data_IF_132619248146
#
_entry.id   IF_132619248146
#
_cell.length_a   1.000
_cell.length_b   1.000
_cell.length_c   1.000
_cell.angle_alpha   90.00
_cell.angle_beta   90.00
_cell.angle_gamma   90.00
#
_symmetry.space_group_name_H-M   'P 1'
#
loop_
_entity.id
_entity.type
_entity.pdbx_description
1 polymer ?
#
# COMPACT_ATOMS: atom_id res chain seq x y z
N UNK A 1 33.15 5.87 -37.54
CA UNK A 1 33.37 7.18 -38.68
C UNK A 1 31.80 7.40 -39.46
N UNK A 2 31.12 8.13 -39.38
CA UNK A 2 30.29 8.86 -40.15
C UNK A 2 28.62 7.86 -39.64
N UNK A 3 28.09 9.15 -38.84
CA UNK A 3 26.73 9.48 -39.11
C UNK A 3 26.40 11.06 -39.82
N UNK A 4 25.48 11.06 -40.18
CA UNK A 4 24.83 12.41 -41.08
C UNK A 4 24.26 13.29 -40.04
N UNK A 5 24.53 14.34 -39.83
CA UNK A 5 23.70 15.45 -39.55
C UNK A 5 21.99 15.62 -39.93
N UNK A 6 21.35 15.13 -39.01
CA UNK A 6 19.94 15.60 -39.25
C UNK A 6 19.20 17.28 -38.61
N UNK A 7 19.09 17.81 -39.41
CA UNK A 7 18.38 19.01 -39.57
C UNK A 7 17.58 19.21 -38.18
N UNK A 8 17.75 20.12 -37.24
CA UNK A 8 16.95 20.56 -35.76
C UNK A 8 15.39 21.35 -36.50
N UNK A 9 14.59 21.38 -36.00
CA UNK A 9 13.06 21.76 -36.57
C UNK A 9 13.47 23.74 -35.64
N UNK A 10 13.55 24.67 -36.07
CA UNK A 10 13.41 25.72 -35.78
C UNK A 10 12.06 26.25 -35.22
N UNK A 11 12.20 26.73 -33.48
CA UNK A 11 10.89 26.33 -32.96
C UNK A 11 11.02 27.94 -33.15
N UNK A 12 9.93 28.79 -34.27
CA UNK A 12 9.82 30.33 -33.65
C UNK A 12 8.13 29.47 -33.73
N UNK A 13 8.37 29.88 -31.99
CA UNK A 13 6.78 30.78 -31.86
C UNK A 13 6.92 30.80 -29.82
N UNK A 14 7.07 31.56 -29.78
CA UNK A 14 7.42 31.90 -28.27
C UNK A 14 6.62 33.19 -27.81
N UNK A 15 5.30 33.38 -27.66
CA UNK A 15 4.70 34.38 -27.05
C UNK A 15 4.71 33.93 -25.31
N UNK A 16 4.95 34.88 -24.61
CA UNK A 16 5.28 34.69 -23.33
C UNK A 16 3.84 33.91 -22.58
N UNK A 17 3.85 32.87 -21.10
CA UNK A 17 2.89 32.42 -20.54
C UNK A 17 2.11 34.14 -19.99
N UNK A 18 2.53 34.79 -19.84
CA UNK A 18 2.43 36.16 -19.44
C UNK A 18 1.21 37.06 -20.29
N UNK A 19 1.51 36.94 -21.44
CA UNK A 19 0.46 37.66 -22.55
C UNK A 19 -0.47 36.70 -22.85
N UNK A 20 -0.60 35.48 -22.33
CA UNK A 20 -2.09 34.48 -22.38
C UNK A 20 -3.18 35.10 -21.08
N UNK A 21 -2.64 35.95 -19.88
CA UNK A 21 -3.36 35.97 -18.82
C UNK A 21 -4.17 37.14 -18.62
N UNK A 22 -5.27 37.82 -19.80
CA UNK A 22 -6.02 38.76 -19.55
C UNK A 22 -7.60 38.20 -19.98
N UNK A 23 -7.99 39.10 -18.53
CA UNK A 23 -9.94 38.76 -17.68
C UNK A 23 -9.89 37.28 -18.17
N UNK A 24 -9.98 36.52 -16.76
CA UNK A 24 -10.24 35.41 -16.14
C UNK A 24 -11.07 35.98 -14.69
N UNK A 25 -12.45 35.77 -14.80
CA UNK A 25 -13.14 36.30 -13.08
C UNK A 25 -12.53 34.78 -12.40
N UNK A 26 -12.06 35.56 -11.33
CA UNK A 26 -11.69 34.89 -10.16
C UNK A 26 -12.30 34.55 -9.59
N UNK A 27 -12.68 33.25 -8.87
CA UNK A 27 -13.20 32.53 -7.39
C UNK A 27 -13.39 33.63 -6.48
N UNK A 28 -12.44 34.68 -6.51
CA UNK A 28 -12.82 35.78 -5.16
C UNK A 28 -13.86 36.44 -5.73
N UNK A 29 -13.93 36.70 -6.51
CA UNK A 29 -14.87 37.59 -7.36
C UNK A 29 -16.52 37.21 -6.99
N UNK A 30 -16.38 35.94 -7.54
CA UNK A 30 -17.92 34.99 -7.29
C UNK A 30 -18.00 34.90 -5.46
N UNK A 31 -17.21 35.28 -4.46
CA UNK A 31 -17.53 35.36 -3.66
C UNK A 31 -18.17 36.51 -2.43
N UNK A 32 -16.84 37.45 -3.39
CA UNK A 32 -17.86 38.89 -2.74
C UNK A 32 -19.34 38.64 -3.49
N UNK A 33 -19.12 38.64 -4.39
CA UNK A 33 -20.84 38.99 -4.99
C UNK A 33 -22.05 38.15 -4.45
N UNK A 34 -21.47 36.76 -3.89
CA UNK A 34 -23.09 36.02 -3.12
C UNK A 34 -23.21 36.26 -1.83
N UNK A 35 -23.19 37.33 -1.16
CA UNK A 35 -23.12 37.51 0.42
C UNK A 35 -24.32 37.93 0.98
N UNK A 36 -25.77 38.21 0.36
CA UNK A 36 -26.62 38.86 0.40
C UNK A 36 -28.19 37.92 -0.16
N UNK A 37 -28.83 37.39 1.15
CA UNK A 37 -29.94 36.33 0.64
C UNK A 37 -30.35 35.52 1.96
N UNK A 38 -31.57 36.48 2.64
CA UNK A 38 -31.92 35.46 3.38
C UNK A 38 -31.98 34.08 4.04
N UNK A 39 -32.47 33.75 5.70
CA UNK A 39 -33.05 32.80 5.93
C UNK A 39 -34.58 33.01 5.91
N UNK A 40 -35.35 31.87 6.06
CA UNK A 40 -36.15 31.23 6.21
C UNK A 40 -36.55 30.21 6.88
N UNK A 41 -37.36 29.74 8.31
CA UNK A 41 -37.32 29.08 9.16
C UNK A 41 -39.03 28.15 8.83
N UNK A 42 -38.59 26.80 9.34
CA UNK A 42 -40.03 25.97 9.20
C UNK A 42 -39.75 25.28 10.70
N UNK A 43 -40.82 25.70 11.77
CA UNK A 43 -40.56 24.85 12.83
C UNK A 43 -42.19 23.64 12.09
N UNK A 44 -42.32 22.42 12.42
CA UNK A 44 -43.32 21.93 12.48
C UNK A 44 -43.27 20.55 13.59
N UNK A 45 -44.34 20.98 14.47
CA UNK A 45 -44.83 20.20 15.76
C UNK A 45 -45.41 18.97 15.78
N UNK A 46 -44.95 18.28 16.73
CA UNK A 46 -45.86 17.23 16.98
C UNK A 46 -45.86 15.75 16.85
N UNK A 47 -45.37 15.13 17.88
CA UNK A 47 -45.55 13.75 17.53
C UNK A 47 -44.95 13.35 19.08
N UNK A 48 -46.49 12.53 19.66
CA UNK A 48 -46.34 11.75 20.70
C UNK A 48 -45.08 10.97 20.54
N UNK A 49 -44.22 10.51 22.02
CA UNK A 49 -43.40 9.68 22.30
C UNK A 49 -44.34 8.78 23.48
N UNK A 50 -44.28 7.37 22.92
CA UNK A 50 -44.66 6.38 23.94
C UNK A 50 -43.42 6.20 24.76
N UNK A 51 -43.68 5.99 25.94
CA UNK A 51 -42.50 6.06 26.90
C UNK A 51 -42.41 4.20 26.85
N UNK A 52 -41.24 3.71 25.87
CA UNK A 52 -41.01 2.10 26.44
C UNK A 52 -39.83 1.99 27.74
N UNK A 53 -40.15 1.49 28.29
CA UNK A 53 -38.65 1.57 29.58
C UNK A 53 -37.35 0.88 28.68
N UNK A 54 -36.90 1.38 28.14
CA UNK A 54 -35.72 1.58 27.32
C UNK A 54 -34.79 1.05 28.55
N UNK A 55 -34.22 -0.06 29.07
CA UNK A 55 -32.88 -0.58 30.04
C UNK A 55 -31.91 0.52 29.93
N UNK A 56 -31.08 1.37 30.71
CA UNK A 56 -29.82 1.72 30.46
C UNK A 56 -28.72 0.98 31.27
N UNK A 57 -27.96 0.65 30.18
CA UNK A 57 -26.78 0.26 30.86
C UNK A 57 -25.97 1.17 31.85
N UNK A 58 -25.85 1.15 32.98
CA UNK A 58 -25.10 2.06 33.94
C UNK A 58 -23.45 2.08 33.46
N UNK A 59 -23.20 3.19 32.69
CA UNK A 59 -22.26 3.65 32.20
C UNK A 59 -21.40 4.75 33.20
N UNK A 60 -20.39 3.97 33.69
CA UNK A 60 -20.11 4.52 34.91
C UNK A 60 -18.86 5.41 34.05
N UNK A 61 -19.93 7.20 34.72
CA UNK A 61 -18.83 7.90 33.79
C UNK A 61 -17.83 8.14 34.94
N UNK A 62 -16.80 7.78 34.50
CA UNK A 62 -15.31 8.33 35.52
C UNK A 62 -15.26 9.87 35.07
N UNK A 63 -15.93 10.93 35.09
CA UNK A 63 -15.51 12.56 34.95
C UNK A 63 -14.06 12.38 35.77
N UNK A 64 -12.80 12.01 34.55
CA UNK A 64 -11.96 12.48 34.93
C UNK A 64 -11.93 14.22 34.07
N UNK A 65 -12.61 14.82 34.95
CA UNK A 65 -11.63 16.26 34.89
C UNK A 65 -10.08 16.60 34.83
N UNK A 66 -9.57 16.36 34.28
CA UNK A 66 -8.10 16.37 34.30
C UNK A 66 -8.39 17.01 32.82
N UNK A 67 -7.59 18.00 32.55
CA UNK A 67 -7.85 18.50 31.44
C UNK A 67 -6.10 17.91 30.72
N UNK A 68 -6.32 16.90 29.99
CA UNK A 68 -5.47 16.16 29.61
C UNK A 68 -4.88 17.31 28.51
N UNK A 69 -3.40 17.10 28.62
CA UNK A 69 -2.62 18.23 28.08
C UNK A 69 -2.63 17.47 26.57
N UNK A 70 -3.35 18.24 25.88
CA UNK A 70 -3.48 17.94 24.48
C UNK A 70 -1.85 17.54 23.93
N UNK A 71 -1.34 16.45 23.99
CA UNK A 71 0.40 16.20 23.58
C UNK A 71 0.60 17.40 22.33
N UNK A 72 1.42 18.68 22.39
CA UNK A 72 1.86 19.49 21.67
C UNK A 72 2.48 18.55 20.73
N UNK A 73 1.97 18.20 19.47
CA UNK A 73 3.19 17.84 18.53
C UNK A 73 4.52 18.35 18.25
N UNK A 74 5.50 18.24 18.74
CA UNK A 74 6.73 18.93 17.85
C UNK A 74 6.48 19.62 16.50
N UNK A 75 6.41 21.13 16.20
CA UNK A 75 6.52 21.82 15.34
C UNK A 75 6.85 21.37 13.57
N UNK A 76 7.83 20.17 13.92
CA UNK A 76 7.92 19.52 12.77
C UNK A 76 7.21 18.19 12.33
N UNK A 77 6.14 17.43 13.92
CA UNK A 77 4.95 16.52 13.14
C UNK A 77 4.27 17.38 12.90
N UNK A 78 2.84 16.57 11.85
CA UNK A 78 1.58 16.51 11.75
C UNK A 78 0.32 15.31 12.05
N UNK A 79 -0.48 15.77 12.60
CA UNK A 79 -1.38 14.21 12.74
C UNK A 79 -1.72 14.38 11.22
N UNK A 80 -2.35 13.28 10.48
CA UNK A 80 -3.09 13.56 9.23
C UNK A 80 -3.94 11.91 9.28
N UNK A 81 -4.59 12.06 8.41
CA UNK A 81 -6.04 10.70 7.81
C UNK A 81 -5.76 11.20 6.83
N UNK A 82 -4.67 9.66 6.20
CA UNK A 82 -4.46 9.40 5.14
C UNK A 82 -5.58 8.26 4.54
N UNK A 83 -5.60 8.53 3.86
CA UNK A 83 -7.13 7.64 2.58
C UNK A 83 -6.53 6.49 1.48
N UNK A 84 -6.04 5.61 1.99
CA UNK A 84 -5.11 4.63 1.32
C UNK A 84 -6.08 3.40 0.66
N UNK A 85 -6.10 3.50 -0.59
CA UNK A 85 -7.13 1.90 -0.92
C UNK A 85 -8.51 1.73 -0.27
N UNK A 86 -9.46 2.90 0.10
CA UNK A 86 -10.34 2.81 0.70
C UNK A 86 -10.00 2.94 2.36
N UNK A 87 -8.84 2.56 3.40
CA UNK A 87 -8.95 2.46 4.43
C UNK A 87 -8.20 3.60 4.88
N UNK A 88 -8.92 4.30 6.23
CA UNK A 88 -8.35 5.31 6.81
C UNK A 88 -7.25 5.25 7.73
N UNK A 89 -6.09 5.63 7.67
CA UNK A 89 -4.96 5.80 8.44
C UNK A 89 -4.70 7.01 8.94
N UNK A 90 -4.80 7.24 10.58
CA UNK A 90 -4.76 8.16 11.26
C UNK A 90 -3.27 7.71 11.79
N UNK A 91 -2.37 8.67 11.50
CA UNK A 91 -0.75 8.66 11.32
C UNK A 91 0.10 10.50 11.97
N UNK A 92 1.29 10.20 12.58
CA UNK A 92 1.59 11.57 12.65
C UNK A 92 3.25 11.24 12.60
N UNK A 93 3.17 12.36 11.04
CA UNK A 93 4.30 12.20 10.02
C UNK A 93 5.05 13.79 10.58
N UNK A 94 6.74 13.11 9.93
CA UNK A 94 7.34 14.75 9.70
C UNK A 94 6.60 15.82 8.41
N UNK A 95 6.73 16.88 8.82
CA UNK A 95 6.40 18.22 7.77
C UNK A 95 7.59 17.58 6.68
N UNK A 96 8.27 17.28 6.62
CA UNK A 96 9.08 16.84 5.45
C UNK A 96 9.28 15.08 5.03
N UNK A 97 8.30 14.41 4.91
CA UNK A 97 8.37 13.36 4.79
C UNK A 97 7.38 12.74 3.67
N UNK A 98 7.64 12.37 3.36
CA UNK A 98 6.71 11.68 1.73
C UNK A 98 5.81 11.05 2.03
N UNK A 99 4.85 10.48 0.87
CA UNK A 99 4.33 9.79 1.04
C UNK A 99 4.03 8.01 0.88
N UNK A 100 5.43 8.29 -0.06
CA UNK A 100 6.31 6.85 -0.13
C UNK A 100 6.47 6.24 1.03
N UNK A 101 7.29 7.02 1.61
CA UNK A 101 8.16 6.88 3.26
C UNK A 101 7.31 6.28 4.42
N UNK A 102 6.25 7.38 3.98
CA UNK A 102 4.85 6.44 5.16
C UNK A 102 4.36 5.60 5.14
N UNK A 103 3.79 5.42 3.36
CA UNK A 103 3.19 4.40 3.40
C UNK A 103 4.48 2.76 3.60
N UNK A 104 5.64 2.86 3.11
CA UNK A 104 6.35 2.21 3.22
C UNK A 104 7.02 1.43 4.78
N UNK A 105 7.49 2.64 5.68
CA UNK A 105 8.07 2.61 6.45
C UNK A 105 7.08 2.67 7.85
N UNK A 106 6.05 3.24 7.92
CA UNK A 106 5.32 4.03 9.18
C UNK A 106 4.21 2.49 8.97
N UNK A 107 3.66 2.32 7.86
CA UNK A 107 2.51 1.57 7.98
C UNK A 107 2.77 0.54 6.90
N UNK A 108 3.69 -0.12 6.40
CA UNK A 108 4.23 -1.00 6.28
C UNK A 108 3.65 -1.20 4.32
N UNK A 109 2.85 -0.52 3.97
CA UNK A 109 2.44 -0.31 2.98
C UNK A 109 3.40 -0.48 1.79
N UNK A 110 4.07 -2.15 1.34
CA UNK A 110 4.93 -2.02 0.01
C UNK A 110 4.04 -2.21 -0.76
N UNK A 111 3.40 -1.03 -1.64
CA UNK A 111 2.46 -0.92 -2.77
C UNK A 111 3.07 -0.38 -3.78
N UNK A 112 4.00 0.71 -3.37
CA UNK A 112 4.83 1.55 -4.34
C UNK A 112 6.41 1.38 -3.83
N UNK A 113 7.28 1.48 -4.87
CA UNK A 113 8.46 0.91 -4.59
C UNK A 113 9.57 2.61 -5.31
N UNK A 114 10.58 2.68 -4.22
CA UNK A 114 11.43 3.84 -4.48
C UNK A 114 12.53 3.29 -5.82
N UNK A 115 12.91 4.04 -6.44
CA UNK A 115 13.79 3.66 -7.40
C UNK A 115 15.05 4.81 -7.43
N UNK A 116 14.75 6.20 -7.15
CA UNK A 116 15.02 7.09 -7.99
C UNK A 116 14.67 8.65 -6.32
N UNK A 117 14.17 8.34 -5.72
CA UNK A 117 13.55 9.73 -4.64
C UNK A 117 13.87 11.09 -5.03
N UNK A 118 13.54 11.24 -6.29
CA UNK A 118 13.63 12.42 -6.91
C UNK A 118 12.54 13.18 -8.20
N UNK A 119 11.76 12.38 -8.20
CA UNK A 119 10.69 12.15 -9.10
C UNK A 119 11.08 12.04 -10.62
N UNK A 120 11.96 11.13 -10.89
CA UNK A 120 12.42 11.23 -11.86
C UNK A 120 12.17 9.68 -12.59
N UNK A 121 12.48 8.18 -12.03
CA UNK A 121 11.97 6.72 -12.83
C UNK A 121 10.61 6.62 -12.35
N UNK A 122 9.82 7.56 -11.90
CA UNK A 122 8.00 7.02 -11.90
C UNK A 122 7.92 5.53 -11.15
N UNK A 123 8.70 4.77 -10.41
CA UNK A 123 8.59 3.59 -9.63
C UNK A 123 7.84 3.73 -8.37
N UNK A 124 7.49 4.86 -8.00
CA UNK A 124 6.83 5.25 -6.45
C UNK A 124 5.70 5.43 -7.16
N UNK A 125 4.94 5.52 -8.35
CA UNK A 125 3.76 5.70 -9.01
C UNK A 125 2.63 5.88 -7.95
N UNK A 126 1.27 6.40 -7.75
CA UNK A 126 0.23 5.99 -6.86
C UNK A 126 -0.57 7.53 -7.55
N UNK A 127 -2.23 7.09 -7.42
CA UNK A 127 -3.15 7.73 -7.90
C UNK A 127 -3.36 8.59 -6.77
N UNK A 128 -3.37 10.17 -6.81
CA UNK A 128 -4.01 10.75 -5.43
C UNK A 128 -5.17 11.46 -6.46
N UNK A 129 -6.44 11.76 -6.29
CA UNK A 129 -7.35 11.79 -6.48
C UNK A 129 -7.67 11.73 -7.71
N UNK A 130 -7.22 10.05 -8.42
CA UNK A 130 -7.35 9.82 -9.98
C UNK A 130 -6.02 10.22 -10.99
N UNK A 131 -5.47 11.27 -10.28
CA UNK A 131 -3.80 11.83 -10.79
C UNK A 131 -3.01 11.06 -10.62
N UNK A 132 -2.04 10.32 -11.39
CA UNK A 132 -0.65 9.76 -11.22
C UNK A 132 0.17 10.72 -10.61
N UNK A 133 1.01 10.13 -9.58
CA UNK A 133 2.17 11.16 -9.26
C UNK A 133 3.20 10.32 -8.72
N UNK A 134 4.22 10.51 -8.43
CA UNK A 134 5.25 10.63 -7.67
C UNK A 134 5.19 10.56 -6.01
N UNK A 135 5.03 9.09 -5.52
CA UNK A 135 5.02 9.11 -4.04
C UNK A 135 5.94 10.10 -3.02
N UNK A 136 7.38 9.81 -3.89
CA UNK A 136 8.18 10.16 -3.19
C UNK A 136 8.41 11.79 -3.11
N UNK A 137 7.51 12.94 -3.86
CA UNK A 137 7.45 13.96 -3.78
C UNK A 137 6.31 14.29 -3.36
N UNK A 138 5.46 13.77 -2.49
CA UNK A 138 4.37 14.15 -1.90
C UNK A 138 4.46 14.01 -0.28
N UNK A 139 4.54 15.43 0.34
CA UNK A 139 4.59 15.37 1.44
C UNK A 139 3.45 14.76 1.81
N UNK A 140 3.62 13.73 3.06
CA UNK A 140 2.13 13.04 4.09
C UNK A 140 1.60 14.49 4.57
N UNK A 141 2.13 15.11 5.36
CA UNK A 141 1.58 16.70 6.00
C UNK A 141 0.88 17.01 5.19
N UNK A 142 1.18 17.47 4.29
CA UNK A 142 0.23 18.27 3.07
C UNK A 142 -1.29 17.45 2.52
N UNK A 143 -1.37 15.90 3.06
CA UNK A 143 -2.70 14.84 2.60
C UNK A 143 -3.30 15.42 4.07
N UNK A 144 -4.57 14.19 4.50
CA UNK A 144 -5.58 14.44 5.02
C UNK A 144 -7.00 15.20 4.75
N UNK A 145 -6.91 15.82 3.62
CA UNK A 145 -8.07 16.39 3.54
C UNK A 145 -9.34 15.62 2.88
N UNK A 146 -9.26 14.47 3.17
CA UNK A 146 -10.23 13.78 2.18
C UNK A 146 -10.19 13.46 0.80
N UNK A 147 -8.19 13.92 0.46
CA UNK A 147 -7.62 12.88 -0.64
C UNK A 147 -7.65 11.52 -0.77
N UNK A 148 -8.31 10.96 -2.07
CA UNK A 148 -8.23 9.45 -2.33
C UNK A 148 -6.84 9.06 -2.69
N UNK A 149 -6.35 8.27 -2.22
CA UNK A 149 -4.57 7.59 -2.59
C UNK A 149 -5.30 6.64 -2.92
N UNK A 150 -4.32 5.97 -4.40
CA UNK A 150 -4.97 4.69 -4.71
C UNK A 150 -3.37 3.80 -5.30
N UNK A 151 -2.96 2.37 -5.03
CA UNK A 151 -1.55 2.07 -4.76
C UNK A 151 -2.69 0.89 -5.89
N UNK A 152 -1.26 -0.22 -6.09
CA UNK A 152 -1.28 -0.85 -7.28
C UNK A 152 -2.33 -2.00 -6.63
N UNK A 153 -2.43 -2.31 -5.16
CA UNK A 153 -2.87 -3.35 -4.44
C UNK A 153 -4.55 -3.15 -4.44
N UNK A 154 -4.97 -2.03 -4.42
CA UNK A 154 -6.52 -1.76 -4.87
C UNK A 154 -7.29 -2.32 -6.09
N UNK A 155 -6.08 -2.75 -6.79
CA UNK A 155 -6.37 -3.01 -8.23
C UNK A 155 -7.40 -4.09 -8.22
N UNK A 156 -6.85 -5.26 -7.82
CA UNK A 156 -7.17 -6.40 -7.73
C UNK A 156 -8.29 -6.77 -6.72
N UNK A 157 -9.37 -8.08 -7.43
CA UNK A 157 -10.60 -8.05 -6.98
C UNK A 157 -10.85 -8.98 -6.46
N UNK A 158 -9.88 -9.96 -6.39
CA UNK A 158 -10.02 -11.21 -5.52
C UNK A 158 -8.49 -12.35 -5.93
N UNK A 159 -8.61 -13.21 -5.12
CA UNK A 159 -7.25 -14.16 -5.74
C UNK A 159 -6.84 -14.67 -6.91
N UNK A 160 -5.74 -14.64 -7.04
CA UNK A 160 -4.97 -15.71 -8.08
C UNK A 160 -5.36 -14.57 -9.23
N UNK A 161 -5.27 -15.49 -10.53
CA UNK A 161 -5.45 -14.67 -11.85
C UNK A 161 -6.52 -13.79 -12.39
N UNK A 162 -7.65 -14.84 -11.73
CA UNK A 162 -9.39 -14.45 -12.54
C UNK A 162 -9.58 -12.73 -11.41
N UNK A 163 -8.86 -12.85 -10.18
CA UNK A 163 -8.44 -11.68 -9.10
C UNK A 163 -8.09 -10.48 -9.11
N UNK A 164 -7.31 -10.44 -10.69
CA UNK A 164 -6.09 -9.78 -11.20
C UNK A 164 -6.78 -8.64 -11.78
N UNK A 165 -6.50 -7.63 -12.01
CA UNK A 165 -7.02 -6.34 -13.10
C UNK A 165 -6.67 -6.63 -14.32
N UNK A 166 -7.29 -6.67 -15.59
CA UNK A 166 -6.99 -6.57 -16.92
C UNK A 166 -5.55 -6.50 -17.25
N UNK A 167 -5.32 -4.95 -16.52
CA UNK A 167 -3.92 -4.29 -16.93
C UNK A 167 -2.77 -4.72 -16.04
N UNK A 168 -2.95 -5.52 -14.85
CA UNK A 168 -2.29 -6.09 -13.77
C UNK A 168 -1.96 -7.98 -14.63
N UNK A 169 -2.98 -8.23 -14.96
CA UNK A 169 -2.77 -9.68 -15.89
C UNK A 169 -2.06 -9.38 -17.36
N UNK A 170 -2.31 -8.13 -18.21
CA UNK A 170 -1.70 -8.07 -19.81
C UNK A 170 -0.32 -7.62 -19.29
N UNK A 171 0.19 -7.00 -18.05
CA UNK A 171 1.77 -7.17 -17.73
C UNK A 171 2.27 -8.29 -17.55
N UNK A 172 1.70 -9.07 -16.57
CA UNK A 172 1.75 -10.26 -16.51
C UNK A 172 2.15 -11.33 -17.53
N UNK A 173 0.88 -11.39 -18.63
CA UNK A 173 0.86 -12.50 -19.16
C UNK A 173 1.36 -11.84 -20.86
N UNK A 174 1.51 -10.63 -21.22
CA UNK A 174 2.76 -10.41 -21.83
C UNK A 174 4.39 -10.05 -22.24
N UNK A 175 4.28 -10.05 -20.45
CA UNK A 175 5.84 -10.03 -20.17
C UNK A 175 6.32 -8.37 -20.14
N UNK A 176 5.53 -7.76 -19.74
CA UNK A 176 5.87 -6.41 -19.70
C UNK A 176 6.34 -5.79 -18.29
N UNK A 177 7.07 -6.48 -17.63
CA UNK A 177 7.92 -6.87 -16.27
C UNK A 177 9.54 -8.03 -16.81
N UNK A 178 10.46 -7.76 -15.59
CA UNK A 178 11.26 -8.53 -15.27
C UNK A 178 11.71 -8.36 -13.87
N UNK A 179 12.66 -7.46 -13.83
CA UNK A 179 12.92 -7.29 -12.10
C UNK A 179 11.91 -6.63 -11.55
N UNK A 180 10.73 -6.36 -12.18
CA UNK A 180 9.45 -5.61 -11.51
C UNK A 180 9.86 -4.52 -10.57
N UNK A 181 10.81 -4.26 -10.39
CA UNK A 181 10.71 -2.57 -9.67
C UNK A 181 10.13 -1.08 -10.33
N UNK A 182 10.02 -1.32 -11.48
CA UNK A 182 9.41 0.34 -12.17
C UNK A 182 7.84 -0.61 -12.39
N UNK A 183 7.26 -2.17 -12.04
CA UNK A 183 6.22 -2.42 -12.92
C UNK A 183 5.08 -1.97 -12.19
N UNK A 184 4.98 -1.66 -10.82
CA UNK A 184 4.01 -1.00 -10.13
C UNK A 184 3.56 0.78 -10.72
N UNK A 185 4.88 1.33 -10.80
CA UNK A 185 4.54 2.79 -11.41
C UNK A 185 4.00 2.43 -12.32
N UNK A 186 4.20 1.84 -13.47
CA UNK A 186 3.81 1.58 -14.94
C UNK A 186 2.20 1.19 -15.05
N UNK A 187 1.81 0.03 -14.14
CA UNK A 187 0.71 -0.49 -13.98
C UNK A 187 -0.76 0.77 -13.54
N UNK A 188 0.15 1.75 -12.78
CA UNK A 188 -0.45 2.92 -12.06
C UNK A 188 -1.05 4.37 -13.19
N UNK A 189 0.42 4.12 -13.89
CA UNK A 189 0.27 5.39 -15.07
C UNK A 189 -0.80 4.64 -16.23
N UNK A 190 -0.67 3.63 -16.47
CA UNK A 190 -1.56 2.79 -17.57
C UNK A 190 -3.05 2.66 -16.91
N UNK A 191 -3.21 2.67 -15.52
CA UNK A 191 -4.26 2.46 -15.05
C UNK A 191 -4.87 4.00 -14.88
N UNK A 192 -4.72 5.18 -14.77
CA UNK A 192 -4.44 6.29 -14.90
C UNK A 192 -4.98 7.22 -16.62
N UNK A 193 -4.15 6.68 -17.31
CA UNK A 193 -4.16 6.58 -18.70
C UNK A 193 -6.10 5.73 -19.42
N UNK A 194 -5.45 4.53 -18.89
CA UNK A 194 -7.36 3.98 -19.83
C UNK A 194 -8.04 4.39 -19.31
N UNK A 195 -8.35 4.78 -17.84
CA UNK A 195 -9.56 5.07 -17.13
C UNK A 195 -9.57 6.51 -18.04
N UNK A 196 -8.74 7.23 -18.69
CA UNK A 196 -8.72 8.52 -18.82
C UNK A 196 -9.77 8.41 -20.40
N UNK A 197 -8.64 7.84 -21.15
CA UNK A 197 -9.16 6.99 -22.84
C UNK A 197 -8.92 5.77 -22.56
N UNK A 198 -10.32 5.06 -22.70
CA UNK A 198 -9.90 3.93 -22.72
C UNK A 198 -9.64 3.19 -24.27
N UNK A 199 -8.97 4.19 -25.44
CA UNK A 199 -8.61 3.82 -26.66
C UNK A 199 -7.45 4.45 -27.18
N UNK A 200 -6.37 4.42 -26.14
CA UNK A 200 -4.93 5.14 -26.41
C UNK A 200 -4.50 4.76 -27.84
N UNK A 201 -3.74 5.77 -28.47
CA UNK A 201 -3.31 5.32 -29.60
C UNK A 201 -1.67 5.15 -29.03
N UNK A 202 -0.57 4.92 -29.60
CA UNK A 202 0.24 4.62 -29.37
C UNK A 202 1.30 5.77 -28.79
N UNK A 203 1.23 7.20 -29.42
CA UNK A 203 2.01 8.42 -29.14
C UNK A 203 1.25 8.56 -27.26
N UNK A 204 -0.22 8.49 -27.51
CA UNK A 204 -0.87 8.54 -26.48
C UNK A 204 -0.11 7.84 -25.00
N UNK A 205 0.04 6.78 -25.37
CA UNK A 205 0.79 5.25 -24.35
C UNK A 205 2.27 5.91 -24.67
N UNK A 206 3.04 6.43 -25.18
CA UNK A 206 4.42 6.97 -24.59
C UNK A 206 4.49 8.40 -23.68
N UNK A 207 3.63 9.02 -24.49
CA UNK A 207 3.42 10.27 -23.59
C UNK A 207 2.90 9.70 -22.12
N UNK A 208 2.28 9.00 -21.90
CA UNK A 208 1.32 9.32 -20.46
C UNK A 208 2.41 8.06 -19.23
N UNK A 209 3.01 7.23 -20.22
CA UNK A 209 4.18 6.50 -19.59
C UNK A 209 5.62 6.98 -19.57
N UNK A 210 5.83 8.07 -20.06
CA UNK A 210 6.69 8.93 -20.30
C UNK A 210 7.71 9.04 -18.86
N UNK A 211 6.90 8.94 -17.83
CA UNK A 211 7.43 9.73 -16.35
C UNK A 211 7.98 8.33 -15.69
N UNK A 212 7.70 7.16 -16.38
CA UNK A 212 8.21 5.94 -15.61
C UNK A 212 9.42 5.12 -17.03
N UNK A 213 10.48 4.65 -15.75
CA UNK A 213 12.01 4.72 -16.48
C UNK A 213 11.62 3.08 -15.99
N UNK A 214 11.85 2.23 -16.93
CA UNK A 214 12.46 0.76 -17.19
C UNK A 214 13.73 0.46 -17.47
N UNK A 215 14.62 -0.13 -16.15
CA UNK A 215 15.81 -0.48 -16.65
C UNK A 215 16.06 -2.07 -17.66
N UNK A 216 15.37 -2.82 -17.36
CA UNK A 216 15.09 -3.71 -17.81
C UNK A 216 14.99 -3.95 -19.77
N UNK A 217 14.48 -2.42 -20.08
CA UNK A 217 14.03 -2.16 -21.81
C UNK A 217 13.26 -2.24 -21.80
N UNK A 218 11.91 -3.21 -21.20
CA UNK A 218 10.73 -4.30 -21.76
C UNK A 218 9.87 -3.16 -22.48
N UNK A 219 9.85 -2.00 -22.89
CA UNK A 219 9.08 -1.23 -23.46
C UNK A 219 8.08 -1.69 -24.64
N UNK A 220 8.88 -2.69 -25.44
CA UNK A 220 8.23 -3.29 -26.68
C UNK A 220 6.75 -3.80 -25.86
N UNK A 221 7.29 -4.64 -24.64
CA UNK A 221 6.23 -5.41 -24.30
C UNK A 221 5.00 -4.46 -23.08
N UNK A 222 5.40 -3.79 -22.31
CA UNK A 222 5.11 -2.99 -21.61
C UNK A 222 3.60 -2.03 -22.73
N UNK A 223 4.40 -1.70 -23.61
CA UNK A 223 3.38 -1.37 -24.80
C UNK A 223 2.39 -1.87 -25.53
N UNK A 224 2.50 -3.21 -25.68
CA UNK A 224 1.53 -4.44 -25.59
C UNK A 224 0.77 -4.67 -25.00
N UNK A 225 1.24 -4.29 -23.72
CA UNK A 225 0.63 -4.94 -22.21
C UNK A 225 -0.59 -3.74 -22.12
N UNK A 226 -0.13 -2.39 -22.26
CA UNK A 226 -1.15 -1.38 -22.56
C UNK A 226 -2.33 -1.87 -23.35
N UNK A 227 -1.85 -2.24 -24.38
CA UNK A 227 -2.80 -2.05 -25.67
C UNK A 227 -3.75 -3.50 -25.51
N UNK A 228 -2.90 -4.69 -24.89
CA UNK A 228 -3.77 -5.59 -24.61
C UNK A 228 -5.07 -5.21 -23.10
N UNK A 229 -4.64 -4.87 -22.27
CA UNK A 229 -5.59 -4.32 -21.48
C UNK A 229 -6.63 -3.52 -21.78
N UNK A 230 -6.29 -2.24 -22.27
CA UNK A 230 -7.28 -1.98 -23.27
C UNK A 230 -8.58 -2.31 -23.81
N UNK A 231 -7.97 -3.67 -24.86
CA UNK A 231 -8.84 -4.08 -25.71
C UNK A 231 -9.64 -5.03 -24.39
N UNK A 232 -9.03 -5.92 -23.39
CA UNK A 232 -9.81 -6.10 -22.38
C UNK A 232 -10.57 -5.63 -22.02
N UNK A 233 -10.68 -4.35 -21.05
CA UNK A 233 -11.38 -3.52 -20.36
C UNK A 233 -12.64 -2.97 -21.60
N UNK A 234 -12.52 -3.19 -22.76
CA UNK A 234 -13.51 -2.61 -23.72
C UNK A 234 -14.40 -3.75 -24.18
N UNK A 235 -14.11 -5.02 -23.06
CA UNK A 235 -14.56 -6.60 -23.54
C UNK A 235 -14.57 -7.23 -24.38
N UNK A 236 -13.48 -7.02 -25.61
CA UNK A 236 -13.08 -7.42 -26.93
C UNK A 236 -12.27 -8.56 -26.39
N UNK A 237 -12.10 -9.71 -27.23
CA UNK A 237 -11.44 -10.72 -26.71
C UNK A 237 -10.44 -10.72 -26.98
N UNK A 238 -9.40 -11.11 -25.93
CA UNK A 238 -7.46 -11.06 -26.38
C UNK A 238 -6.86 -12.20 -26.40
N UNK A 239 -5.88 -11.70 -26.66
CA UNK A 239 -5.12 -13.29 -26.57
C UNK A 239 -4.19 -13.25 -25.85
N UNK A 240 -3.26 -13.37 -25.17
CA UNK A 240 -1.84 -13.21 -24.95
C UNK A 240 -1.13 -14.04 -25.08
N UNK A 241 0.31 -13.66 -24.47
CA UNK A 241 1.76 -14.24 -25.36
C UNK A 241 1.83 -15.35 -24.31
N UNK A 242 1.65 -15.57 -23.27
CA UNK A 242 2.42 -16.75 -22.24
C UNK A 242 0.58 -17.09 -21.97
N UNK A 243 0.46 -18.64 -22.08
CA UNK A 243 -0.58 -19.20 -21.65
C UNK A 243 0.07 -19.41 -19.69
N UNK A 244 -1.14 -19.02 -18.89
CA UNK A 244 -0.98 -19.10 -17.18
C UNK A 244 -1.12 -20.55 -17.50
N UNK A 245 0.08 -21.07 -16.44
CA UNK A 245 -0.26 -22.14 -15.64
C UNK A 245 -0.86 -21.99 -14.31
N UNK A 246 -2.09 -22.24 -13.83
CA UNK A 246 -2.29 -22.07 -13.16
C UNK A 246 -2.05 -23.82 -12.11
N UNK A 247 -1.19 -24.32 -11.06
CA UNK A 247 -1.50 -24.86 -10.17
C UNK A 247 -1.93 -25.20 -9.00
N UNK A 248 -3.30 -25.75 -9.24
CA UNK A 248 -3.91 -25.75 -7.43
C UNK A 248 -3.03 -26.21 -6.31
N UNK A 249 -2.30 -25.59 -6.16
CA UNK A 249 -1.32 -25.93 -4.69
C UNK A 249 -2.41 -26.44 -3.73
N UNK A 250 -2.93 -27.52 -3.92
CA UNK A 250 -3.95 -28.19 -2.39
C UNK A 250 -3.24 -27.54 -1.52
N UNK A 251 -3.79 -27.12 -0.86
CA UNK A 251 -3.84 -26.42 1.01
C UNK A 251 -3.07 -28.17 1.62
N UNK A 252 -1.99 -27.45 1.71
CA UNK A 252 -1.95 -29.42 2.62
C UNK A 252 -2.79 -29.01 4.06
N UNK A 253 -3.53 -29.89 4.37
CA UNK A 253 -4.68 -29.79 5.43
C UNK A 253 -3.45 -29.82 6.28
N UNK A 254 -3.32 -28.58 7.40
CA UNK A 254 -2.50 -28.68 8.65
C UNK A 254 -3.18 -29.04 9.06
N UNK A 255 -3.51 -30.39 9.29
CA UNK A 255 -3.98 -31.11 10.73
C UNK A 255 -3.35 -30.80 11.91
N UNK A 256 -4.28 -29.04 12.48
CA UNK A 256 -3.87 -29.00 13.75
C UNK A 256 -4.09 -29.89 14.45
N UNK A 257 -2.90 -30.50 15.38
CA UNK A 257 -3.19 -31.75 16.75
C UNK A 257 -4.06 -31.26 17.41
N UNK A 258 -5.11 -31.71 17.73
CA UNK A 258 -6.31 -31.53 18.56
C UNK A 258 -5.61 -32.03 19.86
N UNK A 259 -4.73 -31.25 20.26
CA UNK A 259 -4.33 -31.27 21.96
C UNK A 259 -3.97 -30.28 22.45
N UNK A 260 -4.41 -29.73 23.29
CA UNK A 260 -4.15 -28.28 23.86
C UNK A 260 -2.52 -28.21 23.98
N UNK A 261 -1.84 -27.49 22.88
CA UNK A 261 -0.71 -27.10 23.15
C UNK A 261 -0.48 -26.20 24.08
N UNK A 262 0.62 -26.16 24.95
CA UNK A 262 1.35 -24.90 25.53
C UNK A 262 2.19 -24.55 24.87
N UNK A 263 2.04 -22.79 24.61
CA UNK A 263 3.04 -22.13 23.50
C UNK A 263 3.29 -21.00 24.93
N UNK A 264 4.86 -20.89 24.81
CA UNK A 264 5.45 -19.84 25.61
C UNK A 264 6.95 -19.09 24.71
N UNK A 265 6.80 -17.79 24.95
CA UNK A 265 7.78 -17.32 24.50
C UNK A 265 8.85 -16.88 25.10
N UNK A 266 9.94 -17.27 24.91
CA UNK A 266 11.33 -17.61 25.39
C UNK A 266 12.26 -16.30 25.19
N UNK A 267 13.16 -15.45 25.68
CA UNK A 267 14.45 -15.14 25.67
C UNK A 267 15.61 -15.57 25.98
N UNK A 268 16.39 -15.93 24.62
CA UNK A 268 17.64 -16.59 24.99
C UNK A 268 18.44 -15.81 25.99
N UNK A 269 18.99 -16.51 26.92
CA UNK A 269 20.00 -15.59 27.78
C UNK A 269 21.33 -14.86 27.23
N UNK A 270 21.78 -15.58 25.94
CA UNK A 270 22.82 -15.46 25.32
C UNK A 270 22.01 -15.64 23.72
N UNK A 271 22.20 -14.47 22.92
CA UNK A 271 21.31 -14.96 21.65
C UNK A 271 22.18 -15.69 20.51
N UNK A 272 21.28 -16.24 19.80
CA UNK A 272 22.26 -17.05 18.65
C UNK A 272 23.11 -15.60 17.89
N UNK A 273 24.03 -16.56 17.43
CA UNK A 273 24.98 -15.49 16.43
C UNK A 273 24.37 -14.57 15.24
N UNK A 274 23.85 -15.59 14.51
CA UNK A 274 22.79 -15.33 13.23
C UNK A 274 21.74 -15.91 13.52
N UNK A 275 20.62 -15.51 12.77
CA UNK A 275 18.95 -16.22 12.51
C UNK A 275 19.71 -17.54 11.66
N UNK A 276 20.37 -17.76 10.26
CA UNK A 276 20.78 -18.88 9.75
C UNK A 276 20.85 -20.25 11.21
N UNK A 277 21.21 -19.66 12.10
CA UNK A 277 21.52 -20.62 13.51
C UNK A 277 20.15 -21.22 13.98
N UNK A 278 18.85 -20.37 14.00
CA UNK A 278 18.00 -21.11 14.33
C UNK A 278 17.34 -22.24 13.80
N UNK A 279 17.50 -22.28 12.54
CA UNK A 279 17.10 -23.32 12.15
C UNK A 279 17.50 -24.68 12.42
N UNK A 280 19.07 -25.09 12.63
CA UNK A 280 19.37 -25.89 12.66
C UNK A 280 19.68 -26.65 14.52
N UNK A 281 19.20 -25.72 15.28
CA UNK A 281 18.83 -24.94 16.70
C UNK A 281 17.43 -26.02 17.03
N UNK A 282 16.24 -25.25 16.21
CA UNK A 282 15.15 -25.66 16.06
C UNK A 282 14.55 -26.69 15.60
N UNK A 283 15.50 -27.69 14.71
CA UNK A 283 15.33 -29.01 14.06
C UNK A 283 16.02 -30.00 15.53
N UNK A 284 17.28 -29.61 15.92
CA UNK A 284 17.72 -30.66 17.48
C UNK A 284 16.19 -30.50 18.26
N UNK A 285 15.42 -29.30 18.67
CA UNK A 285 15.00 -29.33 19.84
C UNK A 285 13.24 -30.18 19.33
N UNK A 286 13.13 -29.64 17.96
CA UNK A 286 11.69 -30.48 17.68
C UNK A 286 11.96 -32.27 17.69
N UNK A 287 13.05 -32.74 17.77
CA UNK A 287 13.54 -34.09 18.19
C UNK A 287 13.03 -34.64 19.15
N UNK A 288 12.82 -33.87 20.41
CA UNK A 288 12.44 -33.97 21.49
C UNK A 288 11.03 -34.34 21.94
N UNK A 289 10.94 -35.58 22.39
CA UNK A 289 9.35 -36.23 22.49
C UNK A 289 8.48 -35.53 23.45
N UNK A 290 7.23 -34.70 23.08
CA UNK A 290 6.61 -33.66 23.10
C UNK A 290 6.88 -32.49 22.85
N UNK A 291 7.94 -31.92 22.31
CA UNK A 291 8.22 -30.41 21.60
C UNK A 291 7.28 -31.08 19.70
N UNK A 292 6.09 -29.58 19.98
CA UNK A 292 5.60 -29.82 18.86
C UNK A 292 5.61 -28.66 17.48
N UNK A 293 6.45 -28.09 18.26
CA UNK A 293 7.07 -26.62 17.25
C UNK A 293 7.68 -25.65 17.90
N UNK A 294 8.66 -25.38 17.18
CA UNK A 294 9.60 -23.64 17.59
C UNK A 294 9.92 -23.42 16.43
N UNK A 295 9.51 -21.76 16.52
CA UNK A 295 9.83 -20.70 15.55
C UNK A 295 10.45 -19.39 16.38
N UNK A 296 10.86 -18.46 15.84
CA UNK A 296 10.99 -17.64 16.10
C UNK A 296 12.43 -16.47 15.22
N UNK A 297 13.44 -16.00 16.37
CA UNK A 297 14.52 -15.32 15.62
C UNK A 297 15.63 -16.02 16.40
N UNK A 298 16.83 -14.87 16.09
CA UNK A 298 17.98 -15.15 17.27
C UNK A 298 17.97 -14.49 18.79
N UNK A 299 17.34 -13.96 18.77
CA UNK A 299 16.86 -13.61 20.31
C UNK A 299 15.36 -13.69 20.69
N UNK A 300 14.03 -14.22 20.18
CA UNK A 300 13.76 -14.67 20.97
C UNK A 300 13.07 -15.90 20.42
N UNK A 301 12.56 -17.29 21.00
CA UNK A 301 12.01 -18.29 20.20
C UNK A 301 10.58 -18.58 21.13
N UNK A 302 9.34 -18.72 20.11
CA UNK A 302 8.33 -19.56 20.92
C UNK A 302 8.39 -20.64 20.55
N UNK A 303 8.48 -21.85 21.93
CA UNK A 303 7.88 -23.45 21.83
C UNK A 303 6.79 -23.80 21.96
N UNK A 304 6.39 -24.70 21.20
CA UNK A 304 4.58 -25.07 21.43
C UNK A 304 5.02 -26.38 21.72
N UNK A 305 4.56 -26.85 22.46
CA UNK A 305 4.78 -28.62 23.43
C UNK A 305 3.58 -28.99 23.95
N UNK A 306 3.37 -30.58 24.55
CA UNK A 306 2.44 -30.94 24.48
C UNK A 306 2.34 -30.71 26.26
N UNK A 307 1.60 -30.77 26.97
CA UNK A 307 1.11 -30.26 28.43
C UNK A 307 1.11 -31.34 29.14
N UNK A 308 0.57 -32.89 28.32
CA UNK A 308 0.71 -34.59 29.14
C UNK A 308 2.07 -34.59 29.03
N UNK A 309 2.72 -34.14 28.15
CA UNK A 309 4.40 -34.74 28.06
C UNK A 309 5.31 -33.93 28.79
N UNK A 310 5.16 -32.77 28.89
CA UNK A 310 5.89 -31.63 29.14
C UNK A 310 6.16 -30.55 29.80
N UNK A 311 6.29 -29.82 30.77
CA UNK A 311 6.18 -28.41 31.32
C UNK A 311 6.82 -27.38 31.43
N UNK A 312 6.75 -26.29 31.51
CA UNK A 312 7.75 -24.99 30.72
C UNK A 312 8.96 -25.39 31.68
N UNK A 313 9.47 -26.00 32.90
CA UNK A 313 10.54 -26.40 33.66
C UNK A 313 11.26 -26.92 32.50
N UNK A 314 10.57 -28.04 32.40
CA UNK A 314 11.52 -28.95 31.41
C UNK A 314 11.76 -28.36 29.83
N UNK A 315 10.74 -27.64 29.13
CA UNK A 315 10.74 -27.33 28.23
C UNK A 315 12.45 -25.94 28.22
N UNK A 316 12.66 -25.11 29.30
CA UNK A 316 13.63 -24.61 30.12
C UNK A 316 15.28 -25.26 30.13
N UNK A 317 14.49 -26.67 30.81
CA UNK A 317 15.99 -27.62 31.01
C UNK A 317 16.55 -28.13 29.89
N UNK A 318 15.23 -28.40 28.46
CA UNK A 318 16.13 -28.50 27.07
C UNK A 318 16.84 -27.99 26.18
N UNK A 319 16.22 -26.32 26.56
CA UNK A 319 17.03 -25.45 26.21
C UNK A 319 17.97 -25.02 26.22
N UNK A 320 18.44 -25.18 27.89
CA UNK A 320 19.35 -25.01 28.17
C UNK A 320 20.51 -26.09 27.76
N UNK A 321 20.19 -27.54 28.15
CA UNK A 321 20.91 -28.46 27.34
C UNK A 321 21.43 -28.45 25.98
N UNK A 322 20.40 -27.83 24.83
CA UNK A 322 21.03 -27.81 23.57
C UNK A 322 21.42 -26.35 23.54
N UNK A 323 22.13 -26.17 25.05
CA UNK A 323 23.41 -25.03 24.96
C UNK A 323 22.64 -23.56 24.45
N UNK A 324 21.63 -23.08 24.35
CA UNK A 324 20.97 -21.99 24.59
C UNK A 324 19.97 -21.65 25.29
N UNK A 325 20.20 -21.88 27.02
CA UNK A 325 19.45 -21.22 27.75
C UNK A 325 18.74 -20.16 27.88
N UNK A 326 17.30 -20.14 28.54
CA UNK A 326 16.55 -18.71 28.22
C UNK A 326 16.22 -17.87 29.83
N UNK A 327 15.58 -17.05 29.50
CA UNK A 327 15.54 -15.92 30.65
C UNK A 327 14.36 -16.23 31.04
#
# INVERSE_FOLDING_TARGET
>A
MGEAGGTTPTRSDTKSFAERAKATVTRRDFLIGAGAGAATAGVVLGGTAVATKAFQPTTTTASTTGTANLSTLPATMRRVELNIDGAKHTVVVDTRESLWETMNFQLGLSNANLGCDRAQCGACAVLVDGRSMNSCTILSARLGRGQQIKTVASLATGPGVAGLHPIQRAYWLEGGFQCGICTRGFIMSTFALLTANPKPDTAQISEALSGNICRCGEYAKIFKAVNTAAAEMRGEKVTYRATPVVVEVQKVATTSPTAAAASKDFEFATPLDTIEQLEPFATAVKKTDGIIDVSGSERQITVKWDPAKLDEAKVRALLAAAGHGVK
#
